data_IF_609511837922
#
_entry.id   IF_609511837922
#
_cell.length_a   1.000
_cell.length_b   1.000
_cell.length_c   1.000
_cell.angle_alpha   90.00
_cell.angle_beta   90.00
_cell.angle_gamma   90.00
#
_symmetry.space_group_name_H-M   'P 1'
#
loop_
_entity.id
_entity.type
_entity.pdbx_description
1 polymer ?
#
# COMPACT_ATOMS: atom_id res chain seq x y z
N UNK A 1 7.25 -15.28 30.78
CA UNK A 1 5.66 -15.55 30.71
C UNK A 1 5.22 -14.15 30.03
N UNK A 2 4.65 -13.64 29.04
CA UNK A 2 4.24 -12.95 28.31
C UNK A 2 2.94 -13.55 27.20
N UNK A 3 2.03 -13.51 27.77
CA UNK A 3 0.50 -14.16 27.24
C UNK A 3 0.26 -12.76 25.94
N UNK A 4 0.25 -13.75 24.75
CA UNK A 4 -0.30 -12.78 23.46
C UNK A 4 -1.90 -12.50 24.05
N UNK A 5 -2.03 -10.82 23.34
CA UNK A 5 -3.40 -10.71 23.41
C UNK A 5 -3.74 -8.90 22.92
N UNK A 6 -3.64 -8.66 21.94
CA UNK A 6 -3.75 -7.77 20.75
C UNK A 6 -3.95 -7.93 19.76
N UNK A 7 -5.04 -8.82 19.50
CA UNK A 7 -5.28 -9.20 17.92
C UNK A 7 -5.79 -7.82 17.14
N UNK A 8 -4.90 -7.30 16.12
CA UNK A 8 -4.65 -6.57 15.58
C UNK A 8 -6.09 -5.66 14.71
N UNK A 9 -6.68 -4.79 15.50
CA UNK A 9 -8.38 -3.97 15.34
C UNK A 9 -7.39 -2.52 14.40
N UNK A 10 -7.09 -2.48 13.82
CA UNK A 10 -6.36 -1.27 12.88
C UNK A 10 -7.99 -1.25 12.31
N UNK A 11 -9.09 -1.51 12.70
CA UNK A 11 -10.27 -1.32 11.99
C UNK A 11 -10.95 0.11 12.72
N UNK A 12 -11.00 1.07 11.82
CA UNK A 12 -11.57 2.38 12.44
C UNK A 12 -11.80 3.10 13.70
N UNK A 13 -10.26 4.24 14.04
CA UNK A 13 -10.62 5.56 14.66
C UNK A 13 -8.63 5.67 14.45
N UNK A 14 -8.63 7.04 14.33
CA UNK A 14 -7.28 7.45 14.20
C UNK A 14 -5.60 6.97 15.00
N UNK A 15 -5.50 6.28 13.82
CA UNK A 15 -4.08 5.45 13.97
C UNK A 15 -3.14 5.87 14.38
N UNK A 16 -3.05 6.13 15.31
CA UNK A 16 -1.58 6.42 16.02
C UNK A 16 -0.31 5.68 15.29
N UNK A 17 0.20 6.61 14.03
CA UNK A 17 0.83 6.45 13.90
C UNK A 17 2.65 6.44 14.81
N UNK A 18 2.82 5.44 14.70
CA UNK A 18 4.25 5.31 15.30
C UNK A 18 5.02 6.51 15.55
N UNK A 19 5.82 6.91 16.22
CA UNK A 19 6.64 8.33 16.04
C UNK A 19 7.93 7.32 15.84
N UNK A 20 8.41 6.66 16.02
CA UNK A 20 9.39 5.32 15.23
C UNK A 20 8.91 4.18 15.29
N UNK A 21 8.65 4.21 13.46
CA UNK A 21 8.44 2.29 12.84
C UNK A 21 9.23 1.26 13.17
N UNK A 22 9.00 0.24 14.13
CA UNK A 22 9.63 -0.98 13.84
C UNK A 22 9.45 -1.50 12.53
N UNK A 23 10.53 -2.42 12.39
CA UNK A 23 10.37 -3.37 11.35
C UNK A 23 9.27 -4.41 11.34
N UNK A 24 8.59 -4.65 12.44
CA UNK A 24 7.62 -5.77 12.84
C UNK A 24 6.16 -4.83 12.13
N UNK A 25 5.97 -3.80 12.84
CA UNK A 25 4.77 -2.78 12.64
C UNK A 25 4.80 -2.64 11.10
N UNK A 26 5.56 -2.12 10.21
CA UNK A 26 6.09 -2.15 8.41
C UNK A 26 5.51 -3.25 8.22
N UNK A 27 6.38 -4.41 8.84
CA UNK A 27 5.85 -5.52 7.95
C UNK A 27 4.16 -5.59 7.94
N UNK A 28 3.97 -5.76 9.46
CA UNK A 28 2.14 -6.14 9.48
C UNK A 28 1.39 -4.79 8.59
N UNK A 29 1.86 -3.52 8.60
CA UNK A 29 1.15 -2.86 7.36
C UNK A 29 1.38 -3.25 6.12
N UNK A 30 2.66 -4.22 5.46
CA UNK A 30 2.88 -4.50 3.85
C UNK A 30 1.56 -5.59 4.10
N UNK A 31 1.44 -6.47 4.74
CA UNK A 31 0.40 -7.56 4.71
C UNK A 31 -0.75 -7.47 5.14
N UNK A 32 -1.19 -6.58 5.82
CA UNK A 32 -2.62 -6.00 5.38
C UNK A 32 -2.79 -5.11 4.61
N UNK A 33 -2.18 -4.57 3.97
CA UNK A 33 -2.65 -3.58 2.87
C UNK A 33 -2.04 -4.65 1.14
N UNK A 34 -1.16 -5.66 1.63
CA UNK A 34 -1.13 -6.37 -0.08
C UNK A 34 -2.20 -6.72 -0.93
N UNK A 35 -3.45 -7.27 0.04
CA UNK A 35 -4.64 -7.61 -0.55
C UNK A 35 -5.09 -6.06 -1.46
N UNK A 36 -5.16 -5.12 -1.36
CA UNK A 36 -5.22 -3.79 -1.71
C UNK A 36 -4.51 -3.30 -2.77
N UNK A 37 -3.37 -3.81 -2.90
CA UNK A 37 -2.51 -3.37 -4.05
C UNK A 37 -2.68 -4.42 -5.07
N UNK A 38 -3.31 -5.59 -4.94
CA UNK A 38 -3.71 -6.74 -5.50
C UNK A 38 -4.82 -6.44 -6.27
N UNK A 39 -6.17 -5.61 -5.97
CA UNK A 39 -6.94 -5.38 -5.99
C UNK A 39 -6.98 -3.95 -7.38
N UNK A 40 -5.82 -3.33 -6.82
CA UNK A 40 -5.88 -2.10 -7.62
C UNK A 40 -4.95 -2.53 -9.01
N UNK A 41 -4.43 -3.29 -8.79
CA UNK A 41 -3.29 -4.25 -10.02
C UNK A 41 -4.06 -4.83 -11.11
N UNK A 42 -5.13 -5.68 -10.45
CA UNK A 42 -6.21 -6.06 -11.25
C UNK A 42 -7.62 -5.11 -12.14
N UNK A 43 -7.85 -4.28 -11.24
CA UNK A 43 -8.63 -3.15 -12.04
C UNK A 43 -7.93 -1.99 -12.90
N UNK A 44 -6.39 -1.82 -12.54
CA UNK A 44 -6.05 -1.59 -13.35
C UNK A 44 -5.54 -2.16 -15.03
N UNK A 45 -5.16 -2.93 -14.96
CA UNK A 45 -4.73 -4.66 -15.99
C UNK A 45 -5.91 -4.51 -16.79
N UNK A 46 -7.27 -4.20 -16.19
CA UNK A 46 -8.85 -4.32 -17.14
C UNK A 46 -8.64 -3.28 -17.96
N UNK A 47 -7.94 -2.53 -17.64
CA UNK A 47 -7.76 -1.09 -18.88
C UNK A 47 -6.51 -0.51 -19.64
N UNK A 48 -5.71 -1.80 -19.21
CA UNK A 48 -4.48 -1.56 -20.26
C UNK A 48 -4.37 -2.63 -21.43
N UNK A 49 -3.68 -3.04 -22.46
CA UNK A 49 -3.29 -3.90 -23.26
C UNK A 49 -3.00 -5.19 -22.57
N UNK A 50 -3.33 -6.27 -23.10
CA UNK A 50 -2.96 -7.41 -22.24
C UNK A 50 -1.40 -7.58 -22.27
N UNK A 51 -0.80 -7.07 -22.84
CA UNK A 51 0.96 -7.17 -23.00
C UNK A 51 1.07 -6.74 -21.29
N UNK A 52 0.46 -5.69 -20.61
CA UNK A 52 0.96 -5.62 -19.39
C UNK A 52 0.52 -6.83 -18.51
N UNK A 53 1.67 -7.51 -17.89
CA UNK A 53 1.22 -8.03 -16.24
C UNK A 53 0.49 -7.64 -15.54
N UNK A 54 -0.16 -8.37 -14.70
CA UNK A 54 -0.62 -8.03 -13.60
C UNK A 54 -0.08 -8.27 -12.48
N UNK A 55 1.23 -9.15 -12.40
CA UNK A 55 2.42 -9.60 -11.64
C UNK A 55 3.47 -8.44 -11.58
N UNK A 56 3.59 -7.58 -12.73
CA UNK A 56 4.37 -6.70 -12.69
C UNK A 56 4.21 -5.69 -11.96
N UNK A 57 2.48 -4.65 -12.22
CA UNK A 57 1.54 -4.03 -11.77
C UNK A 57 1.68 -4.22 -10.16
N UNK A 58 1.57 -5.13 -9.86
CA UNK A 58 1.62 -5.75 -8.20
C UNK A 58 2.71 -5.64 -7.55
N UNK A 59 3.87 -5.52 -8.54
CA UNK A 59 5.38 -5.64 -7.83
C UNK A 59 5.73 -3.78 -7.80
N UNK A 60 4.98 -3.46 -8.98
CA UNK A 60 5.27 -1.62 -8.61
C UNK A 60 4.52 -1.42 -7.39
N UNK A 61 3.06 -1.51 -7.65
CA UNK A 61 2.55 -1.69 -6.70
C UNK A 61 2.75 -1.39 -5.33
N UNK A 62 3.35 -2.20 -4.83
CA UNK A 62 4.29 -2.85 -3.58
C UNK A 62 5.49 -1.74 -3.48
N UNK A 63 6.24 -1.42 -4.14
CA UNK A 63 6.97 -0.11 -3.92
C UNK A 63 5.96 1.07 -3.76
N UNK A 64 4.88 1.22 -4.12
CA UNK A 64 4.35 2.15 -3.97
C UNK A 64 3.55 2.35 -2.59
N UNK A 65 3.16 0.74 -1.89
CA UNK A 65 2.80 0.51 -0.56
C UNK A 65 4.27 1.17 -0.13
N UNK A 66 5.43 0.88 -0.25
CA UNK A 66 6.38 0.82 0.74
C UNK A 66 6.65 2.46 0.90
N UNK A 67 6.34 2.65 0.12
CA UNK A 67 6.95 4.42 0.14
C UNK A 67 5.51 4.61 0.48
N UNK A 68 4.62 4.48 0.52
CA UNK A 68 3.34 5.41 1.45
C UNK A 68 3.38 4.97 2.60
N UNK A 69 3.74 3.96 3.41
CA UNK A 69 4.57 3.37 4.78
C UNK A 69 5.44 4.74 4.90
N UNK A 70 6.10 4.84 4.40
CA UNK A 70 7.60 5.31 4.29
C UNK A 70 7.34 6.95 5.05
N UNK A 71 6.56 7.77 3.97
CA UNK A 71 5.98 8.95 3.97
C UNK A 71 4.68 9.30 4.41
N UNK A 72 3.97 8.47 5.10
CA UNK A 72 2.45 8.90 5.83
C UNK A 72 2.92 9.45 6.66
N UNK A 73 2.20 11.38 7.08
CA UNK A 73 1.78 11.85 8.01
C UNK A 73 0.45 11.97 8.50
N UNK A 74 0.41 11.37 9.55
CA UNK A 74 -1.01 11.67 10.54
C UNK A 74 -1.37 12.73 10.72
N UNK A 75 -0.95 13.59 10.54
CA UNK A 75 -0.88 15.32 10.98
C UNK A 75 -1.91 15.91 10.16
N UNK A 76 -1.88 15.32 8.83
CA UNK A 76 -2.60 15.64 7.42
C UNK A 76 -4.29 15.08 7.68
N UNK A 77 -5.15 14.43 8.55
CA UNK A 77 -5.94 13.99 8.65
C UNK A 77 -6.66 13.19 7.65
N UNK A 78 -5.79 13.06 7.06
CA UNK A 78 -6.54 11.71 5.87
C UNK A 78 -6.33 10.51 6.49
N UNK A 79 -7.04 9.43 6.04
CA UNK A 79 -6.83 7.96 6.45
C UNK A 79 -5.69 7.35 5.60
N UNK A 80 -4.00 6.92 6.08
CA UNK A 80 -3.52 5.80 5.46
C UNK A 80 -4.15 5.33 4.51
N UNK A 81 -4.96 4.92 4.41
CA UNK A 81 -5.80 3.52 3.50
C UNK A 81 -5.79 4.69 1.90
N UNK A 82 -6.24 5.50 2.22
CA UNK A 82 -6.75 6.60 1.30
C UNK A 82 -5.23 7.36 0.50
N UNK A 83 -4.37 7.54 1.31
CA UNK A 83 -2.90 8.17 1.04
C UNK A 83 -2.25 7.02 0.07
N UNK A 84 -2.64 5.84 0.64
CA UNK A 84 -1.53 4.44 0.05
C UNK A 84 -1.85 3.99 -1.95
N UNK A 85 -3.46 4.19 -1.58
CA UNK A 85 -4.38 3.96 -2.59
C UNK A 85 -3.53 4.84 -3.55
N UNK A 86 -3.59 6.30 -3.54
CA UNK A 86 -3.54 7.38 -4.34
C UNK A 86 -1.42 6.78 -4.45
N UNK A 87 -0.92 6.73 -3.65
CA UNK A 87 0.79 6.10 -4.25
C UNK A 87 0.78 5.07 -4.56
N UNK A 88 -0.17 3.94 -4.23
CA UNK A 88 -0.16 2.84 -5.33
C UNK A 88 -0.34 3.02 -6.66
N UNK A 89 -1.58 3.35 -6.80
CA UNK A 89 -1.76 4.15 -8.28
C UNK A 89 -0.84 4.78 -8.95
N UNK A 90 -0.48 5.91 -8.26
CA UNK A 90 0.90 7.03 -8.97
C UNK A 90 1.73 5.74 -9.67
N UNK A 91 2.30 4.63 -8.74
CA UNK A 91 3.48 3.93 -8.68
C UNK A 91 3.08 3.08 -10.22
N UNK A 92 2.24 2.54 -10.30
CA UNK A 92 1.61 1.62 -11.29
C UNK A 92 1.27 2.75 -12.83
N UNK A 93 0.64 3.69 -12.51
CA UNK A 93 0.37 4.55 -13.93
C UNK A 93 1.79 5.17 -14.36
N UNK A 94 2.81 5.31 -13.62
CA UNK A 94 4.16 5.85 -13.69
C UNK A 94 4.73 4.60 -14.51
N UNK A 95 4.75 3.29 -13.84
CA UNK A 95 5.33 2.38 -14.76
C UNK A 95 4.67 1.94 -16.31
N UNK A 96 3.35 2.14 -15.88
CA UNK A 96 2.55 2.18 -17.87
C UNK A 96 3.31 3.02 -18.56
N UNK A 97 3.48 4.30 -18.31
CA UNK A 97 4.49 5.13 -18.90
C UNK A 97 5.72 4.93 -19.33
N UNK A 98 6.59 4.47 -18.43
CA UNK A 98 7.71 3.63 -18.74
C UNK A 98 7.62 2.11 -20.01
N UNK A 99 6.42 2.29 -20.07
CA UNK A 99 6.16 1.01 -21.09
C UNK A 99 5.94 2.18 -22.49
N UNK A 100 5.01 3.32 -22.45
CA UNK A 100 4.62 3.64 -24.28
C UNK A 100 5.78 4.39 -24.22
N UNK A 101 6.56 4.70 -23.60
CA UNK A 101 8.04 5.38 -24.55
C UNK A 101 8.79 4.49 -25.32
#
# INVERSE_FOLDING_TARGET
MQRASAIYSYGNTKTKWPSAMNDMDRSALIVQYAPLVKLLANRLAMRVPPSVSVDDLTSVGIMGLLDAIDRFDPSRDVQFKTYAEFRIKGAMLDELRNLDW
#
